data_IF_122344018897
#
_entry.id   IF_122344018897
#
_cell.length_a   1.000
_cell.length_b   1.000
_cell.length_c   1.000
_cell.angle_alpha   90.00
_cell.angle_beta   90.00
_cell.angle_gamma   90.00
#
_symmetry.space_group_name_H-M   'P 1'
#
loop_
_entity.id
_entity.type
_entity.pdbx_description
1 polymer ?
#
# COMPACT_ATOMS: atom_id res chain seq x y z
N UNK A 1 0.27 -3.35 -72.26
CA UNK A 1 -0.69 -3.70 -71.85
C UNK A 1 -0.76 -4.64 -70.64
N UNK A 2 -1.55 -5.15 -69.63
CA UNK A 2 -1.89 -4.40 -68.75
C UNK A 2 -1.91 -5.05 -66.78
N UNK A 3 -2.40 -4.38 -66.41
CA UNK A 3 -2.57 -3.47 -65.59
C UNK A 3 -2.34 -3.02 -63.89
N UNK A 4 -2.13 -1.89 -63.76
CA UNK A 4 -1.51 -1.46 -62.35
C UNK A 4 -2.64 -1.87 -61.58
N UNK A 5 -3.00 -2.99 -61.16
CA UNK A 5 -4.15 -2.73 -60.39
C UNK A 5 -3.95 -3.87 -58.90
N UNK A 6 -2.76 -4.90 -58.94
CA UNK A 6 -2.40 -5.54 -57.78
C UNK A 6 -1.71 -5.37 -56.41
N UNK A 7 -0.63 -3.85 -56.54
CA UNK A 7 -0.16 -3.37 -55.22
C UNK A 7 -1.62 -2.42 -55.21
N UNK A 8 -2.10 -3.07 -53.71
CA UNK A 8 -2.85 -2.42 -52.74
C UNK A 8 -3.09 -3.25 -51.19
N UNK A 9 -3.14 -4.57 -51.42
CA UNK A 9 -3.66 -5.50 -50.04
C UNK A 9 -2.14 -6.60 -49.68
N UNK A 10 -1.39 -6.16 -48.97
CA UNK A 10 -0.37 -7.02 -48.36
C UNK A 10 0.57 -6.37 -47.16
N UNK A 11 0.51 -5.24 -46.54
CA UNK A 11 0.69 -4.64 -45.67
C UNK A 11 -0.43 -3.84 -44.64
N UNK A 12 -0.84 -4.87 -44.40
CA UNK A 12 -1.34 -4.37 -43.21
C UNK A 12 -0.64 -4.56 -42.07
N UNK A 13 0.32 -3.52 -41.45
CA UNK A 13 0.99 -3.10 -41.15
C UNK A 13 0.90 -3.45 -39.57
N UNK A 14 1.25 -4.97 -39.02
CA UNK A 14 0.70 -5.48 -37.84
C UNK A 14 1.46 -4.17 -36.56
N UNK A 15 0.65 -3.51 -35.91
CA UNK A 15 0.64 -3.13 -34.75
C UNK A 15 -0.71 -3.43 -33.51
N UNK A 16 -0.82 -4.75 -33.33
CA UNK A 16 -1.26 -5.08 -31.58
C UNK A 16 -0.68 -3.93 -30.69
N UNK A 17 -0.45 -3.27 -30.05
CA UNK A 17 0.05 -2.47 -29.28
C UNK A 17 -0.34 -3.44 -28.25
N UNK A 18 0.48 -4.42 -27.15
CA UNK A 18 -0.01 -5.51 -26.22
C UNK A 18 0.19 -4.41 -25.19
N UNK A 19 -0.93 -3.70 -24.38
CA UNK A 19 -1.43 -3.14 -23.44
C UNK A 19 -0.91 -3.95 -22.56
N UNK A 20 0.31 -4.38 -21.56
CA UNK A 20 0.72 -5.28 -21.07
C UNK A 20 0.39 -4.05 -19.48
N UNK A 21 -1.06 -4.29 -19.22
CA UNK A 21 -1.49 -3.84 -17.97
C UNK A 21 -0.76 -4.95 -17.13
N UNK A 22 0.46 -4.07 -16.15
CA UNK A 22 0.89 -5.20 -15.12
C UNK A 22 -0.07 -5.10 -13.93
N UNK A 23 -0.84 -6.51 -13.99
CA UNK A 23 -1.10 -6.64 -13.02
C UNK A 23 -0.30 -7.11 -11.61
N UNK A 24 -0.05 -5.96 -10.75
CA UNK A 24 1.06 -6.16 -10.25
C UNK A 24 0.34 -7.15 -8.89
N UNK A 25 1.29 -8.55 -8.64
CA UNK A 25 0.86 -9.71 -7.73
C UNK A 25 0.96 -8.94 -6.21
N UNK A 26 -0.23 -8.79 -5.88
CA UNK A 26 -0.72 -8.13 -4.70
C UNK A 26 0.12 -9.43 -3.69
N UNK A 27 0.94 -9.15 -3.23
CA UNK A 27 1.99 -9.79 -2.08
C UNK A 27 0.97 -10.46 -1.18
N UNK A 28 0.37 -11.70 -0.96
CA UNK A 28 -0.43 -11.65 0.18
C UNK A 28 0.19 -12.88 1.02
N UNK A 29 1.17 -12.10 1.66
CA UNK A 29 2.02 -12.43 2.97
C UNK A 29 0.75 -13.00 3.78
N UNK A 30 0.29 -14.49 4.30
CA UNK A 30 -0.22 -14.48 4.99
C UNK A 30 0.46 -15.11 6.26
N UNK A 31 1.41 -14.19 6.83
CA UNK A 31 1.60 -14.28 8.57
C UNK A 31 0.48 -14.44 9.17
N UNK A 32 0.48 -15.59 9.70
CA UNK A 32 -0.76 -15.67 10.74
C UNK A 32 -0.26 -15.02 12.35
N UNK A 33 -0.36 -14.06 12.42
CA UNK A 33 0.44 -13.36 13.35
C UNK A 33 -0.48 -12.40 14.20
N UNK A 34 -0.72 -12.87 15.29
CA UNK A 34 -1.35 -11.55 15.82
C UNK A 34 -1.49 -10.24 15.85
N UNK A 35 -2.71 -9.78 16.68
CA UNK A 35 -2.64 -8.25 16.14
C UNK A 35 -1.85 -7.71 17.15
N UNK A 36 -1.61 -6.03 17.27
CA UNK A 36 -1.51 -5.93 18.54
C UNK A 36 -2.13 -5.41 19.54
N UNK A 37 -1.71 -4.82 20.79
CA UNK A 37 -2.69 -4.56 22.09
C UNK A 37 -3.58 -3.60 21.26
N UNK A 38 -4.98 -3.54 21.90
CA UNK A 38 -6.09 -2.55 21.28
C UNK A 38 -5.56 -1.47 21.74
N UNK A 39 -5.78 -0.04 21.58
CA UNK A 39 -5.31 1.00 22.12
C UNK A 39 -6.59 1.46 22.57
N UNK A 40 -7.27 1.45 23.49
CA UNK A 40 -8.27 1.89 24.37
C UNK A 40 -8.54 3.22 24.47
N UNK A 41 -7.73 4.21 24.74
CA UNK A 41 -7.39 5.60 24.62
C UNK A 41 -6.48 6.40 23.95
N UNK A 42 -6.91 7.62 23.42
CA UNK A 42 -6.29 8.95 22.49
C UNK A 42 -4.58 8.77 23.62
N UNK A 43 -3.17 8.25 22.64
CA UNK A 43 -2.50 8.21 23.26
C UNK A 43 -1.41 10.08 23.04
N UNK A 44 -0.50 10.28 24.32
CA UNK A 44 0.25 11.26 23.56
C UNK A 44 1.42 11.12 22.94
N UNK A 45 1.28 12.09 21.89
CA UNK A 45 1.87 12.06 20.36
C UNK A 45 3.28 12.84 20.26
N UNK A 46 4.17 12.11 19.25
CA UNK A 46 5.36 13.05 19.12
C UNK A 46 5.76 12.80 17.67
N UNK A 47 5.73 14.31 16.95
CA UNK A 47 6.04 14.49 15.48
C UNK A 47 7.40 14.14 15.09
N UNK A 48 7.63 13.06 14.50
CA UNK A 48 8.76 12.27 13.62
C UNK A 48 9.78 13.79 13.01
N UNK A 49 10.70 14.30 13.14
CA UNK A 49 11.56 15.04 12.73
C UNK A 49 11.18 14.86 10.84
N UNK A 50 11.53 16.04 10.43
CA UNK A 50 11.50 16.81 8.97
C UNK A 50 9.99 15.27 8.03
N UNK A 51 9.17 14.76 8.76
CA UNK A 51 7.57 14.30 8.23
C UNK A 51 6.30 14.81 9.18
N UNK A 52 5.52 14.02 8.16
CA UNK A 52 4.29 14.74 8.85
C UNK A 52 3.60 13.44 9.48
N UNK A 53 4.36 12.07 10.21
CA UNK A 53 4.13 11.49 10.71
C UNK A 53 4.27 11.64 12.34
N UNK A 54 3.72 10.97 13.02
CA UNK A 54 3.33 11.35 14.89
C UNK A 54 3.83 9.36 15.02
N UNK A 55 4.89 9.25 16.01
CA UNK A 55 5.14 8.10 17.00
C UNK A 55 4.44 8.27 18.52
N UNK A 56 3.23 7.13 19.17
CA UNK A 56 3.21 7.23 20.11
C UNK A 56 4.12 6.67 21.33
N UNK A 57 4.89 7.13 22.02
CA UNK A 57 5.99 6.76 22.90
C UNK A 57 5.10 6.32 24.14
N UNK A 58 4.46 6.87 24.61
CA UNK A 58 3.43 6.32 25.64
C UNK A 58 2.63 4.74 25.50
N UNK A 59 3.18 4.25 24.31
CA UNK A 59 2.57 2.84 24.10
C UNK A 59 3.88 1.95 24.19
N UNK A 60 3.29 0.60 24.76
CA UNK A 60 4.63 -0.28 24.88
C UNK A 60 4.66 -1.13 23.50
N UNK A 61 4.25 -0.81 21.99
CA UNK A 61 4.75 -1.36 20.99
C UNK A 61 4.45 0.12 19.78
N UNK A 62 5.44 -0.09 18.48
CA UNK A 62 4.96 0.90 17.63
C UNK A 62 3.92 1.34 16.83
N UNK A 63 3.36 2.45 17.40
CA UNK A 63 2.61 3.23 16.96
C UNK A 63 2.78 4.64 15.86
N UNK A 64 2.61 4.69 14.75
CA UNK A 64 2.49 5.38 13.63
C UNK A 64 1.58 6.06 13.29
N UNK A 65 1.01 7.61 13.92
CA UNK A 65 -0.17 8.42 13.40
C UNK A 65 0.15 8.98 11.95
N UNK A 66 -1.01 9.00 11.54
CA UNK A 66 -1.06 9.39 10.32
C UNK A 66 -2.50 9.79 9.49
N UNK A 67 -2.84 10.77 9.30
CA UNK A 67 -4.16 10.79 8.62
C UNK A 67 -5.05 11.05 9.28
N UNK A 68 -5.00 10.74 10.52
CA UNK A 68 -5.66 10.49 11.81
C UNK A 68 -6.13 9.14 12.22
N UNK A 69 -5.38 8.26 11.20
CA UNK A 69 -5.69 6.70 11.38
C UNK A 69 -4.18 6.20 12.15
N UNK A 70 -4.32 5.17 13.06
CA UNK A 70 -2.83 4.71 13.73
C UNK A 70 -2.63 3.34 12.90
N UNK A 71 -1.57 3.09 12.60
CA UNK A 71 -0.94 2.40 11.92
C UNK A 71 0.68 1.07 13.10
N UNK A 72 0.53 0.32 12.66
CA UNK A 72 1.47 -0.79 13.56
C UNK A 72 2.37 -1.48 13.02
N UNK A 73 3.38 -1.69 13.03
CA UNK A 73 4.57 -3.38 12.28
C UNK A 73 4.62 -4.21 13.58
N UNK A 74 4.07 -4.91 13.43
CA UNK A 74 4.11 -6.34 14.21
C UNK A 74 3.65 -7.61 13.70
N UNK A 75 4.98 -8.05 14.65
CA UNK A 75 5.69 -9.97 13.87
C UNK A 75 5.51 -9.64 12.25
N UNK A 76 6.54 -8.75 12.06
CA UNK A 76 6.31 -8.40 10.20
C UNK A 76 5.24 -8.31 9.29
N UNK A 77 4.14 -7.46 10.00
CA UNK A 77 2.83 -7.57 9.60
C UNK A 77 2.61 -5.95 10.06
N UNK A 78 1.81 -5.35 8.86
CA UNK A 78 1.18 -4.04 9.04
C UNK A 78 -0.18 -4.26 9.01
N UNK A 79 -0.71 -3.23 10.46
CA UNK A 79 -1.61 -3.00 10.90
C UNK A 79 -2.49 -1.73 11.06
N UNK A 80 -3.80 -1.28 10.91
CA UNK A 80 -4.19 -0.02 11.04
C UNK A 80 -5.53 0.01 11.74
N UNK A 81 -5.51 0.80 12.43
CA UNK A 81 -6.97 1.13 13.19
C UNK A 81 -7.60 2.53 12.91
N UNK A 82 -8.76 2.71 12.31
CA UNK A 82 -9.11 4.70 12.07
C UNK A 82 -9.75 5.13 13.27
N UNK A 83 -9.62 4.40 14.51
CA UNK A 83 -9.84 4.75 15.80
C UNK A 83 -9.27 4.34 17.02
N UNK A 84 -9.07 4.96 18.03
CA UNK A 84 -9.15 4.02 19.70
C UNK A 84 -10.37 3.02 19.75
N UNK A 85 -10.18 1.97 20.37
CA UNK A 85 -10.72 1.31 20.62
C UNK A 85 -11.58 0.21 19.40
N UNK A 86 -11.36 0.43 17.90
CA UNK A 86 -11.79 -0.33 17.20
C UNK A 86 -10.38 -1.59 16.90
N UNK A 87 -10.88 -2.56 16.27
CA UNK A 87 -10.29 -3.72 15.75
C UNK A 87 -9.13 -3.37 14.89
N UNK A 88 -7.78 -4.34 14.96
CA UNK A 88 -6.69 -3.73 13.93
C UNK A 88 -7.40 -4.47 12.51
N UNK A 89 -7.19 -3.91 11.66
CA UNK A 89 -7.33 -4.48 10.48
C UNK A 89 -5.90 -4.15 9.51
N UNK A 90 -5.87 -5.80 9.33
CA UNK A 90 -4.38 -6.01 8.64
C UNK A 90 -4.02 -5.45 7.27
N UNK A 91 -2.98 -4.93 6.94
CA UNK A 91 -2.55 -4.76 5.70
C UNK A 91 -1.21 -5.36 5.08
N UNK A 92 -1.28 -5.19 4.00
CA UNK A 92 -0.62 -5.85 3.05
C UNK A 92 0.63 -4.28 2.80
N UNK A 93 2.03 -4.23 2.85
CA UNK A 93 2.96 -3.07 2.71
C UNK A 93 2.51 -1.68 1.30
N UNK A 94 1.85 -2.33 0.51
CA UNK A 94 1.25 -1.62 -0.46
C UNK A 94 0.12 -0.20 0.30
N UNK A 95 -0.95 -1.08 1.30
CA UNK A 95 -2.02 -0.40 1.61
C UNK A 95 -1.51 0.67 2.84
N UNK A 96 -0.41 0.92 2.98
CA UNK A 96 1.00 1.64 4.16
C UNK A 96 1.23 2.70 3.45
N UNK A 97 0.74 3.74 3.76
CA UNK A 97 1.33 5.60 3.63
C UNK A 97 2.27 4.80 3.36
N UNK A 98 3.00 5.77 2.03
CA UNK A 98 4.82 5.88 1.77
C UNK A 98 5.50 6.34 3.02
N UNK A 99 4.77 7.57 3.82
CA UNK A 99 5.09 8.49 5.10
C UNK A 99 5.32 7.43 5.69
N UNK A 100 4.29 6.39 6.37
CA UNK A 100 4.55 5.37 7.24
C UNK A 100 5.95 4.76 6.46
N UNK A 101 6.06 4.31 5.82
CA UNK A 101 7.10 3.23 5.39
C UNK A 101 8.33 3.87 5.87
N UNK A 102 8.27 5.27 5.00
CA UNK A 102 9.78 5.74 5.02
C UNK A 102 10.29 6.63 6.44
N UNK A 103 9.76 6.20 7.92
CA UNK A 103 9.76 6.27 8.80
C UNK A 103 10.68 5.19 10.21
#
# INVERSE_FOLDING_TARGET
>A
MNDKRSLLIAVALSVVALAAGSAVAADVNINSGWPPPAILRKPAVVVVPETKVYRAPSLEFNVFVFGGKYYSLHNDRWYMTARVGAPWTPLIVEHVPTEVRAV
#
